data_IF_200499164530
#
_entry.id   IF_200499164530
#
_cell.length_a   1.000
_cell.length_b   1.000
_cell.length_c   1.000
_cell.angle_alpha   90.00
_cell.angle_beta   90.00
_cell.angle_gamma   90.00
#
_symmetry.space_group_name_H-M   'P 1'
#
loop_
_entity.id
_entity.type
_entity.pdbx_description
1 polymer ?
#
# COMPACT_ATOMS: atom_id res chain seq x y z
N UNK A 1 58.19 -1.09 8.54
CA UNK A 1 56.77 -0.68 8.72
C UNK A 1 55.77 -0.40 8.09
N UNK A 2 56.12 -0.31 6.61
CA UNK A 2 55.43 -0.03 5.57
C UNK A 2 54.38 -1.11 4.82
N UNK A 3 55.11 -2.49 5.24
CA UNK A 3 54.46 -3.44 4.84
C UNK A 3 53.19 -4.01 5.24
N UNK A 4 52.96 -3.62 6.62
CA UNK A 4 52.06 -4.15 7.80
C UNK A 4 51.27 -3.41 7.77
N UNK A 5 51.01 -1.65 7.23
CA UNK A 5 50.14 -0.86 6.56
C UNK A 5 49.68 -1.18 5.91
N UNK A 6 50.23 -1.84 5.10
CA UNK A 6 49.26 -1.93 3.11
C UNK A 6 48.29 -3.50 3.70
N UNK A 7 48.64 -4.17 4.50
CA UNK A 7 48.14 -5.18 4.60
C UNK A 7 47.38 -5.09 5.56
N UNK A 8 46.94 -3.92 6.35
CA UNK A 8 45.93 -3.71 7.45
C UNK A 8 44.98 -2.46 6.34
N UNK A 9 45.42 -2.37 5.41
CA UNK A 9 44.31 -1.42 4.94
C UNK A 9 43.33 -2.24 3.93
N UNK A 10 44.25 -3.30 3.39
CA UNK A 10 43.43 -4.48 2.05
C UNK A 10 42.39 -5.39 3.09
N UNK A 11 42.65 -5.25 4.37
CA UNK A 11 42.03 -5.70 5.37
C UNK A 11 40.70 -5.43 5.77
N UNK A 12 40.47 -3.73 5.96
CA UNK A 12 39.87 -3.17 6.44
C UNK A 12 38.61 -2.91 4.51
N UNK A 13 39.10 -3.55 3.72
CA UNK A 13 37.82 -3.03 2.31
C UNK A 13 37.39 -4.35 2.42
N UNK A 14 37.40 -5.73 2.85
CA UNK A 14 36.68 -6.65 2.81
C UNK A 14 35.56 -7.18 3.88
N UNK A 15 34.93 -5.67 4.70
CA UNK A 15 34.24 -5.73 5.78
C UNK A 15 33.04 -5.36 5.14
N UNK A 16 33.15 -4.72 3.47
CA UNK A 16 31.94 -4.03 3.09
C UNK A 16 31.04 -5.09 2.70
N UNK A 17 30.73 -5.54 4.18
CA UNK A 17 29.00 -6.15 4.18
C UNK A 17 27.89 -6.08 2.82
N UNK A 18 27.57 -6.68 2.24
CA UNK A 18 26.51 -6.33 1.08
C UNK A 18 25.42 -6.21 1.71
N UNK A 19 24.63 -4.93 1.86
CA UNK A 19 23.46 -4.70 2.49
C UNK A 19 22.53 -5.12 1.49
N UNK A 20 22.16 -6.25 2.32
CA UNK A 20 21.03 -6.79 1.20
C UNK A 20 19.93 -5.61 1.56
N UNK A 21 19.53 -4.61 0.30
CA UNK A 21 18.25 -4.24 0.34
C UNK A 21 17.06 -4.82 0.52
N UNK A 22 16.36 -5.22 1.31
CA UNK A 22 14.92 -5.63 1.17
C UNK A 22 14.05 -5.46 0.61
N UNK A 23 13.98 -6.06 -0.96
CA UNK A 23 13.26 -5.34 -2.04
C UNK A 23 11.81 -6.19 -2.30
N UNK A 24 10.60 -5.57 -2.19
CA UNK A 24 9.07 -5.76 -2.16
C UNK A 24 9.35 -6.20 -3.48
N UNK A 25 8.50 -7.08 -3.63
CA UNK A 25 8.21 -8.33 -4.58
C UNK A 25 7.31 -7.56 -5.11
N UNK A 26 6.86 -6.70 -6.56
CA UNK A 26 5.83 -6.39 -7.40
C UNK A 26 4.66 -7.01 -7.46
N UNK A 27 3.59 -7.03 -7.00
CA UNK A 27 2.09 -7.26 -6.95
C UNK A 27 1.94 -7.06 -8.38
N UNK A 28 0.77 -7.86 -9.24
CA UNK A 28 0.31 -7.67 -10.06
C UNK A 28 -1.19 -7.39 -9.01
N UNK A 29 -2.25 -7.00 -9.91
CA UNK A 29 -3.56 -6.50 -9.83
C UNK A 29 -4.28 -7.28 -9.33
N UNK A 30 -4.07 -8.55 -10.03
CA UNK A 30 -5.02 -9.93 -9.69
C UNK A 30 -4.12 -10.38 -8.21
N UNK A 31 -3.14 -10.62 -7.83
CA UNK A 31 -2.39 -11.19 -7.05
C UNK A 31 -2.69 -10.13 -5.49
N UNK A 32 -2.52 -8.89 -5.87
CA UNK A 32 -3.71 -7.78 -4.84
C UNK A 32 -4.88 -8.37 -4.64
N UNK A 33 -5.56 -8.54 -5.43
CA UNK A 33 -6.68 -8.96 -5.11
C UNK A 33 -7.73 -10.05 -4.34
N UNK A 34 -6.39 -11.17 -4.93
CA UNK A 34 -6.59 -12.20 -4.42
C UNK A 34 -6.35 -12.51 -2.87
N UNK A 35 -5.00 -11.94 -2.34
CA UNK A 35 -4.31 -11.84 -1.30
C UNK A 35 -5.12 -11.04 -0.40
N UNK A 36 -5.85 -10.22 -0.87
CA UNK A 36 -6.51 -9.50 0.36
C UNK A 36 -8.18 -9.64 0.60
N UNK A 37 -7.99 -9.96 2.27
CA UNK A 37 -9.06 -10.39 3.27
C UNK A 37 -10.24 -9.36 2.90
N UNK A 38 -10.42 -8.12 2.97
CA UNK A 38 -10.90 -7.00 2.39
C UNK A 38 -10.85 -5.66 1.63
N UNK A 39 -11.36 -5.87 0.80
CA UNK A 39 -11.42 -4.43 -0.12
C UNK A 39 -12.40 -2.95 -0.31
N UNK A 40 -12.48 -2.33 0.13
CA UNK A 40 -13.37 -1.11 -0.16
C UNK A 40 -13.17 -0.08 -1.12
N UNK A 41 -13.64 1.10 -1.63
CA UNK A 41 -13.81 2.12 -1.58
C UNK A 41 -14.32 3.53 -0.37
N UNK A 42 -13.36 4.55 -0.43
CA UNK A 42 -13.76 5.04 0.67
C UNK A 42 -13.08 6.19 0.94
N UNK A 43 -13.04 7.63 1.66
CA UNK A 43 -12.89 8.69 2.08
C UNK A 43 -12.50 8.49 3.49
N UNK A 44 -10.77 8.31 3.66
CA UNK A 44 -10.18 9.40 4.92
C UNK A 44 -10.48 10.08 5.78
N UNK A 45 -11.00 10.12 6.49
CA UNK A 45 -12.01 10.91 7.92
C UNK A 45 -11.29 11.26 8.65
N UNK A 46 -10.10 10.65 9.19
CA UNK A 46 -9.01 10.87 9.99
C UNK A 46 -7.96 10.01 10.37
N UNK A 47 -6.56 10.28 10.83
CA UNK A 47 -5.26 9.99 11.46
C UNK A 47 -5.34 10.12 12.79
N UNK A 48 -5.02 9.58 13.65
CA UNK A 48 -4.55 9.38 15.30
C UNK A 48 -3.05 8.54 15.23
N UNK A 49 -2.33 9.12 15.54
CA UNK A 49 -1.12 8.44 16.06
C UNK A 49 -0.70 8.66 17.23
N UNK A 50 -0.53 7.61 18.12
CA UNK A 50 -0.11 7.41 19.19
C UNK A 50 0.64 6.16 19.73
N UNK A 51 0.71 5.88 21.00
CA UNK A 51 1.99 4.90 21.53
C UNK A 51 0.90 3.79 21.59
N UNK A 52 0.97 2.58 20.85
CA UNK A 52 0.15 1.48 21.30
C UNK A 52 -0.01 0.43 22.71
N UNK A 53 -0.44 0.29 23.58
CA UNK A 53 -0.32 -0.10 24.44
C UNK A 53 -0.14 -1.41 24.82
N UNK A 54 -0.64 -2.04 23.17
CA UNK A 54 -0.04 -3.56 23.72
C UNK A 54 1.62 -3.99 22.77
N UNK A 55 1.43 -3.24 21.88
CA UNK A 55 2.83 -3.19 21.58
C UNK A 55 4.27 -2.15 21.79
N UNK A 56 3.99 -1.00 22.08
CA UNK A 56 4.56 -0.13 22.50
C UNK A 56 5.03 0.73 21.20
N UNK A 57 4.81 0.36 20.28
CA UNK A 57 5.40 0.95 19.20
C UNK A 57 4.40 2.13 18.90
N UNK A 58 4.95 3.20 17.72
CA UNK A 58 4.45 4.45 17.24
C UNK A 58 3.70 4.13 16.38
N UNK A 59 2.07 3.87 16.42
CA UNK A 59 1.12 3.44 15.43
C UNK A 59 0.22 4.75 14.58
N UNK A 60 0.03 4.61 13.84
CA UNK A 60 -1.39 5.52 13.45
C UNK A 60 -2.42 4.50 12.79
N UNK A 61 -3.62 4.90 13.35
CA UNK A 61 -4.88 4.71 12.98
C UNK A 61 -5.43 5.64 12.00
N UNK A 62 -6.00 5.15 11.00
CA UNK A 62 -6.55 5.76 10.20
C UNK A 62 -7.95 5.27 9.67
N UNK A 63 -8.97 6.16 9.53
CA UNK A 63 -10.34 5.85 9.83
C UNK A 63 -10.79 6.45 8.27
N UNK A 64 -11.12 5.38 7.65
CA UNK A 64 -12.22 5.46 6.40
C UNK A 64 -13.97 5.43 6.35
N UNK A 65 -14.59 6.68 5.84
CA UNK A 65 -15.69 6.63 5.77
C UNK A 65 -15.93 5.44 4.26
N UNK A 66 -16.36 4.35 4.69
CA UNK A 66 -16.56 3.70 3.28
C UNK A 66 -17.76 3.62 2.45
N UNK A 67 -17.22 3.69 1.05
CA UNK A 67 -18.98 4.09 0.74
C UNK A 67 -18.81 3.14 -0.62
N UNK A 68 -18.13 1.84 -1.03
CA UNK A 68 -18.78 0.83 -1.50
C UNK A 68 -17.57 -0.23 -1.34
N UNK A 69 -18.31 -1.37 -0.80
CA UNK A 69 -17.18 -2.81 -0.26
C UNK A 69 -17.41 -3.57 -1.46
N UNK A 70 -16.02 -4.19 -2.06
CA UNK A 70 -15.91 -4.62 -3.22
C UNK A 70 -15.28 -6.05 -2.50
N UNK A 71 -14.46 -6.51 -1.30
CA UNK A 71 -14.59 -7.68 -0.74
C UNK A 71 -14.98 -7.84 0.77
N UNK A 72 -15.28 -8.77 1.17
CA UNK A 72 -15.25 -9.22 2.63
C UNK A 72 -16.15 -8.16 2.82
N UNK A 73 -16.45 -8.36 4.59
CA UNK A 73 -17.19 -7.48 5.71
C UNK A 73 -16.93 -6.43 5.89
N UNK A 74 -17.32 -5.42 5.88
CA UNK A 74 -16.53 -3.79 6.09
C UNK A 74 -17.73 -3.03 6.45
N UNK A 75 -17.98 -2.47 7.50
CA UNK A 75 -18.80 -1.45 7.71
C UNK A 75 -18.35 -0.22 6.98
N UNK A 76 -19.67 0.61 7.66
CA UNK A 76 -19.69 1.97 6.82
C UNK A 76 -18.42 2.89 7.25
N UNK A 77 -18.05 2.56 8.51
CA UNK A 77 -16.92 3.29 9.39
C UNK A 77 -15.86 1.91 9.29
N UNK A 78 -14.61 2.28 8.74
CA UNK A 78 -13.25 1.19 8.98
C UNK A 78 -12.22 1.89 9.27
N UNK A 79 -11.43 1.25 10.33
CA UNK A 79 -10.39 1.94 11.10
C UNK A 79 -9.46 0.51 10.80
N UNK A 80 -7.98 0.94 9.84
CA UNK A 80 -6.44 0.32 9.94
C UNK A 80 -5.61 0.67 11.38
N UNK A 81 -5.20 0.21 11.81
CA UNK A 81 -4.33 0.09 12.59
C UNK A 81 -2.42 -0.41 11.64
N UNK A 82 -1.85 0.50 11.58
CA UNK A 82 -0.37 0.77 11.03
C UNK A 82 0.82 1.08 11.77
N UNK A 83 1.57 0.18 11.74
CA UNK A 83 3.32 0.61 12.34
C UNK A 83 3.74 2.16 11.76
N UNK A 84 4.43 2.93 13.20
CA UNK A 84 4.61 4.27 12.37
C UNK A 84 4.09 5.68 12.27
N UNK A 85 4.60 6.67 12.24
CA UNK A 85 3.60 7.78 12.13
C UNK A 85 4.60 8.37 13.28
N UNK A 86 3.47 10.27 13.20
CA UNK A 86 4.22 11.22 13.79
C UNK A 86 3.83 11.63 15.17
N UNK A 87 3.95 11.44 16.23
CA UNK A 87 3.36 11.74 17.53
C UNK A 87 3.02 13.21 17.54
N UNK A 88 1.70 13.47 18.40
CA UNK A 88 1.29 14.82 18.56
C UNK A 88 2.46 15.75 19.40
N UNK A 89 2.58 17.20 18.51
CA UNK A 89 3.58 17.45 19.06
C UNK A 89 5.35 17.53 18.59
N UNK A 90 5.18 16.53 17.89
CA UNK A 90 6.70 16.12 17.17
C UNK A 90 7.75 15.38 17.79
N UNK A 91 6.97 14.96 19.21
CA UNK A 91 8.17 14.37 20.29
C UNK A 91 8.69 13.20 19.77
N UNK A 92 8.24 12.53 18.75
CA UNK A 92 8.64 11.03 18.44
C UNK A 92 8.14 10.64 16.85
N UNK A 93 9.12 10.86 15.81
CA UNK A 93 8.50 10.17 14.47
C UNK A 93 9.11 8.95 14.61
N UNK A 94 8.47 8.04 13.57
CA UNK A 94 8.81 6.82 13.46
C UNK A 94 8.07 6.63 12.09
N UNK A 95 9.15 6.09 11.89
CA UNK A 95 8.93 5.96 9.72
C UNK A 95 9.11 4.42 9.27
N UNK A 96 7.62 3.51 8.63
CA UNK A 96 8.38 2.39 7.84
C UNK A 96 8.57 2.47 6.82
N UNK A 97 9.57 2.05 6.34
CA UNK A 97 9.81 2.19 4.31
C UNK A 97 8.63 1.30 3.32
N UNK A 98 8.10 2.13 2.94
CA UNK A 98 6.51 1.22 2.57
C UNK A 98 5.57 1.50 2.92
N UNK A 99 5.40 1.56 4.35
CA UNK A 99 3.56 1.86 4.62
C UNK A 99 3.45 2.91 4.26
N UNK A 100 2.09 3.13 3.54
CA UNK A 100 1.60 3.93 3.17
C UNK A 100 0.82 4.60 3.99
N UNK A 101 0.85 6.33 4.01
CA UNK A 101 0.10 7.34 4.27
C UNK A 101 -1.26 7.65 3.93
N UNK A 102 -1.96 8.38 4.39
CA UNK A 102 -3.22 8.60 3.80
C UNK A 102 -4.10 9.85 4.23
N UNK A 103 -4.46 10.71 3.03
CA UNK A 103 -4.78 11.74 3.55
C UNK A 103 -5.77 12.14 4.27
N UNK A 104 -6.51 12.84 4.77
CA UNK A 104 -7.79 13.36 4.94
C UNK A 104 -8.22 14.02 4.08
N UNK A 105 -9.44 13.96 3.70
CA UNK A 105 -10.80 13.85 2.64
C UNK A 105 -10.00 13.38 1.03
N UNK A 106 -9.46 12.70 1.10
CA UNK A 106 -8.88 11.90 0.02
C UNK A 106 -9.77 10.79 -0.08
N UNK A 107 -10.49 10.35 -1.19
CA UNK A 107 -10.35 9.28 -1.57
C UNK A 107 -9.91 8.08 -2.09
N UNK A 108 -9.94 6.61 -1.70
CA UNK A 108 -9.21 5.53 -2.20
C UNK A 108 -9.81 4.51 -2.37
N UNK A 109 -8.97 3.53 -3.34
CA UNK A 109 -9.62 2.18 -3.40
C UNK A 109 -8.30 1.28 -2.52
N UNK A 110 -9.12 0.90 -1.52
CA UNK A 110 -7.92 0.22 -0.72
C UNK A 110 -8.01 -1.68 -0.53
N UNK A 111 -6.99 -2.21 -0.65
CA UNK A 111 -7.06 -3.71 -0.40
C UNK A 111 -5.92 -4.21 0.46
N UNK A 112 -6.72 -4.30 1.68
CA UNK A 112 -6.20 -4.98 3.05
C UNK A 112 -6.09 -5.96 3.38
N UNK A 113 -4.71 -6.71 3.93
CA UNK A 113 -4.36 -8.10 4.44
C UNK A 113 -5.61 -8.28 5.70
N UNK A 114 -5.58 -9.42 6.11
CA UNK A 114 -6.23 -9.82 7.32
C UNK A 114 -5.44 -9.10 8.54
N UNK A 115 -6.33 -8.71 10.05
CA UNK A 115 -5.96 -8.39 10.75
C UNK A 115 -5.28 -9.30 11.59
N UNK A 116 -3.95 -8.66 12.05
CA UNK A 116 -2.90 -9.50 12.58
C UNK A 116 -3.44 -9.70 14.23
N UNK A 117 -2.95 -10.51 14.95
CA UNK A 117 -3.40 -10.79 16.73
C UNK A 117 -2.88 -9.06 17.74
N UNK A 118 -2.08 -8.82 17.02
CA UNK A 118 -1.77 -7.32 17.34
C UNK A 118 -2.88 -6.17 17.05
N UNK A 119 -3.49 -6.73 16.05
CA UNK A 119 -4.21 -5.77 15.44
C UNK A 119 -4.28 -4.80 14.44
N UNK A 120 -3.08 -5.10 13.96
CA UNK A 120 -2.25 -4.35 12.36
C UNK A 120 -3.03 -4.90 11.75
N UNK A 121 -3.38 -3.85 10.64
CA UNK A 121 -4.15 -4.26 9.15
C UNK A 121 -3.28 -3.25 8.16
N UNK A 122 -2.97 -3.83 7.34
CA UNK A 122 -2.19 -2.77 6.13
C UNK A 122 -2.79 -3.10 4.75
N UNK A 123 -2.28 -2.16 3.81
CA UNK A 123 -2.86 -2.84 2.43
C UNK A 123 -1.44 -3.74 1.95
N UNK A 124 -1.99 -4.54 0.81
CA UNK A 124 -1.36 -5.73 0.34
C UNK A 124 -0.11 -4.66 -0.56
N UNK A 125 1.70 -5.83 -0.37
CA UNK A 125 2.18 -5.32 -0.37
C UNK A 125 2.88 -3.99 -0.03
N UNK A 126 2.57 -3.46 0.92
CA UNK A 126 2.88 -2.37 1.55
C UNK A 126 2.02 -1.13 0.68
N UNK A 127 2.43 -0.14 0.16
CA UNK A 127 1.76 0.91 -0.77
C UNK A 127 0.87 0.09 -1.69
N UNK A 128 1.37 -0.92 -2.18
CA UNK A 128 0.55 -1.40 -3.81
C UNK A 128 -0.61 -1.58 -3.97
N UNK A 129 -1.15 -2.02 -2.12
CA UNK A 129 -2.72 -2.48 -2.31
C UNK A 129 -3.67 -1.01 -1.85
N UNK A 130 -2.92 0.17 -1.59
CA UNK A 130 -3.39 1.45 -1.92
C UNK A 130 -3.48 2.56 -3.46
N UNK A 131 -4.64 2.39 -3.52
CA UNK A 131 -5.29 3.13 -4.67
C UNK A 131 -5.94 4.69 -4.46
N UNK A 132 -4.80 5.62 -4.96
CA UNK A 132 -5.29 6.51 -4.86
C UNK A 132 -6.30 7.11 -5.95
N UNK A 133 -7.65 8.03 -5.22
CA UNK A 133 -9.01 8.53 -6.89
C UNK A 133 -8.53 9.96 -6.88
N UNK A 134 -8.68 9.91 -8.31
CA UNK A 134 -8.56 11.20 -8.74
C UNK A 134 -9.91 11.24 -9.63
N UNK A 135 -10.48 12.70 -9.65
CA UNK A 135 -11.30 13.27 -10.86
C UNK A 135 -10.34 13.56 -11.93
N UNK A 136 -10.97 13.23 -13.07
CA UNK A 136 -10.33 13.38 -14.08
C UNK A 136 -11.60 14.15 -15.17
N UNK A 137 -11.09 15.04 -16.38
CA UNK A 137 -12.28 15.23 -17.51
C UNK A 137 -13.55 13.91 -18.03
N UNK A 138 -12.90 12.80 -17.82
CA UNK A 138 -13.68 11.93 -18.08
C UNK A 138 -13.78 10.99 -16.85
N UNK A 139 -14.16 11.46 -15.75
CA UNK A 139 -14.02 10.47 -14.81
C UNK A 139 -13.22 9.97 -13.73
N UNK A 140 -13.73 9.19 -12.69
CA UNK A 140 -12.93 8.77 -11.88
C UNK A 140 -11.71 7.86 -12.11
N UNK A 141 -10.20 7.73 -12.02
CA UNK A 141 -9.33 6.98 -12.03
C UNK A 141 -8.23 6.58 -11.15
N UNK A 142 -7.85 6.06 -10.96
CA UNK A 142 -7.34 5.58 -9.41
C UNK A 142 -6.01 4.98 -9.65
N UNK A 143 -4.64 4.87 -9.06
CA UNK A 143 -3.32 4.52 -9.27
C UNK A 143 -2.47 4.35 -7.87
N UNK A 144 -1.86 3.74 -8.10
CA UNK A 144 -1.28 3.28 -6.31
C UNK A 144 0.77 3.92 -7.60
N UNK A 145 0.50 4.82 -8.09
CA UNK A 145 1.99 4.88 -8.32
C UNK A 145 2.44 4.04 -9.61
N UNK A 146 2.30 3.09 -10.10
CA UNK A 146 2.59 2.10 -11.33
C UNK A 146 1.75 2.03 -12.39
N UNK A 147 2.13 1.88 -13.67
CA UNK A 147 1.78 1.78 -14.81
C UNK A 147 0.23 0.62 -14.99
N UNK A 148 -0.68 0.62 -15.40
CA UNK A 148 -1.77 0.19 -15.62
C UNK A 148 -1.37 -1.62 -16.57
N UNK A 149 -0.28 -1.44 -17.24
CA UNK A 149 0.37 -2.11 -18.40
C UNK A 149 1.22 -3.32 -16.48
N UNK A 150 1.49 -2.95 -16.06
CA UNK A 150 2.72 -3.34 -15.47
C UNK A 150 1.62 -4.00 -14.53
N UNK A 151 0.64 -3.50 -13.75
CA UNK A 151 -0.44 -3.76 -12.66
C UNK A 151 -1.35 -5.24 -13.75
N UNK A 152 -1.78 -4.95 -15.17
CA UNK A 152 -2.60 -5.81 -15.41
C UNK A 152 -1.83 -6.60 -16.88
N UNK A 153 -0.72 -6.95 -16.20
CA UNK A 153 -0.05 -7.82 -17.75
C UNK A 153 -0.40 -9.61 -17.97
N UNK A 154 -1.32 -10.03 -16.98
CA UNK A 154 -2.28 -11.30 -16.82
C UNK A 154 -3.33 -11.14 -17.24
N UNK A 155 -4.40 -9.39 -16.96
CA UNK A 155 -5.09 -9.79 -17.26
C UNK A 155 -6.33 -9.42 -18.49
N UNK A 156 -6.75 -10.08 -19.06
CA UNK A 156 -7.20 -9.51 -20.54
C UNK A 156 -7.67 -8.70 -20.69
N UNK A 157 -7.67 -7.30 -20.44
CA UNK A 157 -8.16 -6.08 -20.94
C UNK A 157 -8.13 -5.98 -22.69
N UNK A 158 -9.74 -6.05 -22.57
CA UNK A 158 -10.35 -5.73 -23.93
C UNK A 158 -10.19 -4.18 -24.55
N UNK A 159 -9.50 -3.13 -23.43
CA UNK A 159 -9.25 -1.52 -23.63
C UNK A 159 -7.40 -1.55 -23.76
N UNK A 160 -7.15 -1.54 -24.82
CA UNK A 160 -6.03 -0.82 -24.78
C UNK A 160 -5.78 0.57 -24.06
N UNK A 161 -4.81 0.90 -23.64
CA UNK A 161 -4.70 2.41 -23.03
C UNK A 161 -4.41 3.44 -24.57
N UNK A 162 -5.11 4.06 -25.22
CA UNK A 162 -4.64 5.18 -26.01
C UNK A 162 -3.94 6.03 -25.89
N UNK A 163 -3.40 6.86 -24.79
CA UNK A 163 -2.80 7.61 -24.68
C UNK A 163 -1.82 7.48 -23.01
N UNK A 164 -0.46 7.36 -23.79
CA UNK A 164 0.87 7.03 -22.72
C UNK A 164 0.58 7.88 -21.41
N UNK A 165 -0.25 9.24 -21.45
CA UNK A 165 -0.74 10.25 -20.45
C UNK A 165 -1.70 9.01 -19.23
N UNK A 166 -2.50 8.78 -19.99
CA UNK A 166 -3.43 7.26 -18.99
C UNK A 166 -3.14 5.90 -19.17
N UNK A 167 -1.55 5.50 -19.25
CA UNK A 167 -1.11 4.24 -19.14
C UNK A 167 -1.00 4.08 -17.53
N UNK A 168 -0.95 4.75 -16.75
CA UNK A 168 -0.38 4.94 -15.15
C UNK A 168 -1.91 4.87 -14.24
N UNK A 169 -3.36 4.85 -14.77
CA UNK A 169 -4.11 5.01 -13.90
C UNK A 169 -5.54 3.93 -14.86
N UNK A 170 -5.99 3.23 -14.18
CA UNK A 170 -6.93 2.68 -14.36
C UNK A 170 -8.24 3.42 -14.09
N UNK A 171 -9.86 3.29 -14.73
CA UNK A 171 -10.64 3.52 -14.15
C UNK A 171 -11.55 3.40 -12.82
N UNK A 172 -11.74 3.95 -12.05
CA UNK A 172 -12.63 3.42 -11.24
C UNK A 172 -13.19 2.23 -11.33
N UNK A 173 -14.19 2.41 -11.76
CA UNK A 173 -15.51 1.39 -11.79
C UNK A 173 -14.87 -0.06 -12.49
N UNK A 174 -13.60 0.24 -13.41
CA UNK A 174 -12.75 -1.07 -13.94
C UNK A 174 -12.47 -1.41 -13.11
N UNK A 175 -11.45 -0.95 -11.66
CA UNK A 175 -10.96 -1.38 -10.87
C UNK A 175 -11.93 -2.29 -9.86
N UNK A 176 -13.03 -1.76 -9.76
CA UNK A 176 -14.12 -1.87 -8.70
C UNK A 176 -14.87 -3.43 -9.56
N UNK A 177 -15.03 -3.76 -10.63
CA UNK A 177 -15.49 -4.48 -11.70
C UNK A 177 -14.26 -5.74 -11.55
N UNK A 178 -13.37 -5.48 -11.95
CA UNK A 178 -11.93 -6.33 -11.40
C UNK A 178 -12.05 -7.49 -10.47
N UNK A 179 -12.29 -6.53 -9.30
CA UNK A 179 -12.43 -7.01 -7.52
C UNK A 179 -13.71 -7.99 -7.35
N UNK A 180 -14.44 -7.67 -7.94
CA UNK A 180 -16.14 -8.17 -8.08
C UNK A 180 -16.05 -9.26 -8.57
N UNK A 181 -15.55 -9.47 -9.91
CA UNK A 181 -15.37 -10.75 -10.76
C UNK A 181 -14.45 -11.66 -10.26
N UNK A 182 -13.00 -11.46 -9.40
CA UNK A 182 -12.58 -12.09 -9.00
C UNK A 182 -12.64 -13.01 -8.14
N UNK A 183 -13.52 -12.00 -7.41
CA UNK A 183 -14.40 -12.33 -5.51
C UNK A 183 -15.22 -13.93 -6.15
N UNK A 184 -16.46 -13.55 -7.14
CA UNK A 184 -17.34 -14.69 -7.62
C UNK A 184 -16.29 -15.72 -7.84
N UNK A 185 -15.59 -15.91 -8.51
CA UNK A 185 -14.91 -16.93 -8.86
C UNK A 185 -14.24 -18.22 -8.07
N UNK A 186 -13.89 -17.57 -6.82
CA UNK A 186 -13.36 -18.17 -5.39
C UNK A 186 -14.82 -18.95 -4.98
N UNK A 187 -15.70 -18.27 -5.00
CA UNK A 187 -17.07 -18.92 -4.18
C UNK A 187 -17.77 -19.79 -4.58
#
# INVERSE_FOLDING_TARGET
MFKNLIAACLLAVAVVGSASAASVRELMLDEIIDTATIAFQGTCTGNRTERDPLTNFVVTYTTFAVTDVLKGNVQTTHTIKQLGGEMPGGELSFRVDGVPTFTVGAEYVVFLAGVSSAGFSSPIGLAQGKFSVRQTTTGKTVTNGRSVRELTAQIPLEVAPTDAANARRLGLDEIKSLARARVRVKE
#
